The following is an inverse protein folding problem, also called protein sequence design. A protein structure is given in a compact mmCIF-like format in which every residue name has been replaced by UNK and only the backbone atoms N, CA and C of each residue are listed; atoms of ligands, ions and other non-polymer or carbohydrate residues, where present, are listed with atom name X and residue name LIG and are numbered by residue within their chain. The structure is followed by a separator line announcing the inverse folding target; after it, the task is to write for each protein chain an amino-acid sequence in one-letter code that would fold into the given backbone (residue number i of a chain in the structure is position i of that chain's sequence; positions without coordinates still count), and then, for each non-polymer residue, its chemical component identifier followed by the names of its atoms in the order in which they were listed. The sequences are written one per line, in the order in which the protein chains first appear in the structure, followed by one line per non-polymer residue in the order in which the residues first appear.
data_IF_285490618834
#
_entry.id   IF_285490618834
#
_cell.length_a   1.000
_cell.length_b   1.000
_cell.length_c   1.000
_cell.angle_alpha   90.00
_cell.angle_beta   90.00
_cell.angle_gamma   90.00
#
_symmetry.space_group_name_H-M   'P 1'
#
loop_
_entity.id
_entity.type
_entity.pdbx_description
1 polymer ?
#
# COMPACT_ATOMS: atom_id res chain seq x y z
N UNK A 1 24.89 12.27 25.66
CA UNK A 1 24.33 10.71 25.86
C UNK A 1 23.08 10.83 24.90
N UNK A 2 23.20 10.72 23.83
CA UNK A 2 21.56 10.38 23.26
C UNK A 2 21.34 9.13 23.17
N UNK A 3 20.19 8.63 23.96
CA UNK A 3 19.79 7.07 23.79
C UNK A 3 18.92 6.96 22.33
N UNK A 4 19.51 6.02 21.73
CA UNK A 4 18.47 5.94 20.83
C UNK A 4 17.22 5.47 21.25
N UNK A 5 16.76 5.51 21.05
CA UNK A 5 14.91 5.23 20.90
C UNK A 5 15.32 3.55 21.10
N UNK A 6 14.75 3.02 21.93
CA UNK A 6 14.87 1.27 22.38
C UNK A 6 14.42 0.64 21.46
N UNK A 7 14.94 -0.43 21.00
CA UNK A 7 14.28 -1.45 20.02
C UNK A 7 12.87 -2.23 21.02
N UNK A 8 12.18 -1.20 20.70
CA UNK A 8 11.03 -1.51 21.12
C UNK A 8 10.86 -2.96 20.14
N UNK A 9 10.70 -4.26 20.41
CA UNK A 9 10.31 -5.34 19.86
C UNK A 9 9.01 -5.25 19.46
N UNK A 10 8.77 -4.30 18.17
CA UNK A 10 7.69 -4.10 17.26
C UNK A 10 8.39 -4.98 16.58
N UNK A 11 7.44 -6.00 16.49
CA UNK A 11 7.26 -6.97 15.13
C UNK A 11 7.09 -6.33 13.66
N UNK A 12 9.00 -6.89 13.11
CA UNK A 12 8.71 -6.24 11.98
C UNK A 12 7.79 -6.68 11.00
N UNK A 13 7.17 -5.86 10.23
CA UNK A 13 5.73 -5.84 8.82
C UNK A 13 6.53 -5.78 7.80
N UNK A 14 6.58 -6.83 7.09
CA UNK A 14 6.84 -6.58 5.55
C UNK A 14 5.75 -6.40 4.68
N UNK A 15 5.81 -5.38 3.52
CA UNK A 15 4.67 -4.69 2.74
C UNK A 15 5.07 -5.14 0.98
N UNK A 16 4.59 -5.29 0.48
CA UNK A 16 4.41 -5.60 -1.00
C UNK A 16 3.11 -4.74 -1.73
N UNK A 17 3.49 -3.70 -1.89
CA UNK A 17 2.41 -2.84 -3.07
C UNK A 17 3.08 -2.44 -4.44
N UNK A 18 1.71 -3.29 -5.50
CA UNK A 18 1.95 -3.17 -7.10
C UNK A 18 0.40 -2.62 -7.70
N UNK A 19 0.96 -1.93 -8.49
CA UNK A 19 -0.15 -0.87 -9.09
C UNK A 19 0.22 -1.38 -10.73
N UNK A 20 -0.73 -1.46 -11.62
CA UNK A 20 -0.49 -2.38 -12.94
C UNK A 20 -1.92 -1.12 -13.81
N UNK A 21 -1.14 -0.58 -14.39
CA UNK A 21 -2.05 0.52 -15.84
C UNK A 21 -1.54 0.25 -16.96
N UNK A 22 -2.57 0.14 -17.66
CA UNK A 22 -3.43 -0.63 -17.63
C UNK A 22 -4.24 -1.57 -16.92
N UNK A 23 -5.38 -1.60 -15.82
CA UNK A 23 -5.60 -2.89 -15.59
C UNK A 23 -4.75 -4.70 -15.77
N UNK A 24 -4.04 -4.91 -15.14
CA UNK A 24 -3.14 -6.54 -15.61
C UNK A 24 -2.52 -6.56 -16.77
N UNK A 25 -1.85 -4.89 -17.47
CA UNK A 25 -1.37 -4.49 -18.74
C UNK A 25 0.13 -4.55 -18.09
N UNK A 26 0.65 -3.25 -17.35
CA UNK A 26 1.98 -3.06 -17.32
C UNK A 26 2.03 -2.55 -15.73
N UNK A 27 3.21 -3.19 -14.34
CA UNK A 27 3.72 -2.77 -13.69
C UNK A 27 4.03 -0.93 -13.53
N UNK A 28 2.68 -0.27 -13.27
CA UNK A 28 3.26 1.05 -13.59
C UNK A 28 4.05 1.59 -12.54
N UNK A 29 3.81 0.61 -11.14
CA UNK A 29 4.66 1.20 -9.60
C UNK A 29 4.98 -0.30 -8.76
N UNK A 30 5.95 -0.47 -8.00
CA UNK A 30 6.03 -1.40 -7.56
C UNK A 30 6.90 -0.56 -5.97
N UNK A 31 6.45 -0.97 -5.13
CA UNK A 31 7.22 -0.64 -3.59
C UNK A 31 7.11 -2.23 -2.69
N UNK A 32 8.10 -2.29 -2.22
CA UNK A 32 8.17 -2.98 -1.00
C UNK A 32 8.51 -2.24 0.04
N UNK A 33 8.07 -2.24 1.38
CA UNK A 33 8.47 -1.52 2.76
C UNK A 33 8.60 -2.34 3.75
N UNK A 34 9.42 -2.16 4.91
CA UNK A 34 9.60 -3.15 5.68
C UNK A 34 10.00 -1.66 7.00
N UNK A 35 9.31 -2.20 8.11
CA UNK A 35 8.76 -1.22 9.48
C UNK A 35 7.74 -2.12 10.32
N UNK A 36 7.70 -1.18 11.59
CA UNK A 36 6.31 -1.72 11.99
C UNK A 36 5.09 -1.23 11.31
N UNK A 37 4.06 -1.91 11.94
CA UNK A 37 3.03 -1.83 11.11
C UNK A 37 2.42 0.00 11.30
N UNK A 38 2.99 0.78 12.09
CA UNK A 38 2.67 2.21 12.03
C UNK A 38 3.29 3.21 11.00
N UNK A 39 4.46 2.15 10.62
CA UNK A 39 5.49 2.74 9.27
C UNK A 39 5.05 2.18 7.74
N UNK A 40 4.62 1.28 7.80
CA UNK A 40 3.21 0.81 6.48
C UNK A 40 2.21 0.98 6.52
N UNK A 41 1.66 1.76 7.42
CA UNK A 41 0.09 2.10 7.29
C UNK A 41 0.56 3.52 7.07
N UNK A 42 1.50 4.17 7.48
CA UNK A 42 1.80 5.75 6.92
C UNK A 42 2.15 5.94 5.61
N UNK A 43 3.32 4.68 4.89
CA UNK A 43 3.64 4.50 3.53
C UNK A 43 2.34 4.35 2.71
N UNK A 44 1.24 3.27 3.31
CA UNK A 44 -0.15 3.23 2.55
C UNK A 44 -0.82 4.66 1.99
N UNK A 45 -0.90 5.36 3.88
CA UNK A 45 -1.44 6.87 3.49
C UNK A 45 -1.10 7.84 2.53
N UNK A 46 0.36 7.83 2.23
CA UNK A 46 1.32 8.14 1.54
C UNK A 46 1.27 8.29 -0.19
N UNK A 47 1.21 6.67 0.16
CA UNK A 47 0.45 6.37 -1.52
C UNK A 47 -0.56 6.83 -2.30
N UNK A 48 -1.77 6.85 -0.89
CA UNK A 48 -2.98 6.97 -1.07
C UNK A 48 -3.12 8.61 -1.82
N UNK A 49 -2.11 9.45 -1.09
CA UNK A 49 -2.53 10.75 -1.70
C UNK A 49 -1.28 11.25 -2.85
N UNK A 50 -0.30 10.43 -2.96
CA UNK A 50 0.15 10.47 -4.06
C UNK A 50 -0.62 10.02 -5.58
N UNK A 51 -1.48 9.31 -5.24
CA UNK A 51 -2.25 8.59 -6.53
C UNK A 51 -3.25 9.80 -6.57
N UNK A 52 -3.82 10.14 -5.73
CA UNK A 52 -5.13 11.49 -5.63
C UNK A 52 -4.05 12.64 -6.19
N UNK A 53 -2.74 12.46 -5.70
CA UNK A 53 -2.55 14.20 -6.97
C UNK A 53 -2.26 13.96 -7.84
N UNK A 54 -0.92 13.20 -8.19
CA UNK A 54 -0.38 12.67 -9.87
C UNK A 54 -1.14 11.01 -10.45
N UNK A 55 -2.46 10.85 -10.66
CA UNK A 55 -2.84 9.30 -10.97
C UNK A 55 -1.88 9.03 -11.99
N UNK A 56 -2.12 7.52 -12.36
CA UNK A 56 -1.14 7.00 -13.44
C UNK A 56 -1.69 7.00 -14.90
N UNK A 57 -2.28 8.10 -15.06
CA UNK A 57 -3.50 8.53 -16.49
C UNK A 57 -2.90 9.49 -16.90
N UNK A 58 -1.78 9.75 -17.49
CA UNK A 58 -1.36 11.05 -18.31
C UNK A 58 -1.83 11.54 -19.47
N UNK A 59 -2.46 10.69 -19.97
CA UNK A 59 -3.03 10.76 -21.32
C UNK A 59 -4.74 9.90 -21.61
N UNK A 60 -6.15 11.37 -21.33
CA UNK A 60 -7.28 11.10 -21.70
C UNK A 60 -7.62 9.59 -20.92
N UNK A 61 -7.51 9.21 -19.66
CA UNK A 61 -8.21 8.41 -19.18
C UNK A 61 -9.58 8.25 -19.77
N UNK A 62 -10.27 6.40 -20.21
CA UNK A 62 -11.24 5.99 -20.36
C UNK A 62 -12.23 6.94 -18.96
N UNK A 63 -13.33 6.73 -19.59
CA UNK A 63 -14.95 7.21 -18.90
C UNK A 63 -14.60 6.33 -17.51
N UNK A 64 -14.52 5.48 -17.15
CA UNK A 64 -13.65 4.93 -15.97
C UNK A 64 -12.47 4.61 -15.92
N UNK A 65 -11.60 4.81 -15.51
CA UNK A 65 -9.82 4.10 -15.68
C UNK A 65 -9.77 3.06 -14.47
N UNK A 66 -9.53 2.06 -14.92
CA UNK A 66 -9.42 0.76 -14.26
C UNK A 66 -8.22 0.58 -14.04
N UNK A 67 -7.56 0.35 -12.60
CA UNK A 67 -6.38 -0.06 -12.13
C UNK A 67 -6.36 -1.57 -11.30
N UNK A 68 -5.28 -2.29 -11.77
CA UNK A 68 -4.97 -3.40 -10.73
C UNK A 68 -4.10 -3.09 -10.15
N UNK A 69 -4.21 -3.60 -8.55
CA UNK A 69 -4.01 -3.38 -7.61
C UNK A 69 -3.50 -4.56 -6.99
N UNK A 70 -2.51 -4.95 -6.16
CA UNK A 70 -2.01 -5.82 -5.44
C UNK A 70 -1.36 -5.17 -4.21
N UNK A 71 -1.96 -5.94 -2.94
CA UNK A 71 -1.21 -5.69 -1.96
C UNK A 71 -0.92 -6.40 -0.61
N UNK A 72 0.07 -6.90 -0.30
CA UNK A 72 0.29 -8.15 0.63
C UNK A 72 1.21 -7.68 1.40
N UNK A 73 1.47 -8.17 2.93
CA UNK A 73 1.73 -7.39 4.38
C UNK A 73 1.98 -8.76 4.91
N UNK A 74 2.93 -9.29 5.87
CA UNK A 74 3.32 -10.70 6.31
C UNK A 74 4.34 -9.99 7.47
N UNK A 75 4.24 -10.99 8.49
CA UNK A 75 4.91 -10.96 9.79
C UNK A 75 5.70 -12.21 9.94
N UNK A 76 6.97 -11.94 10.28
CA UNK A 76 7.50 -13.42 10.38
C UNK A 76 7.40 -14.53 8.68
N UNK A 77 7.36 -14.46 8.09
CA UNK A 77 6.97 -14.90 6.49
C UNK A 77 5.43 -15.67 6.81
N UNK A 78 4.12 -15.21 7.76
CA UNK A 78 3.06 -15.41 8.21
C UNK A 78 1.98 -14.18 7.20
N UNK A 79 1.37 -14.44 6.71
CA UNK A 79 0.48 -13.36 5.72
C UNK A 79 -0.75 -12.65 6.38
N UNK A 80 -0.72 -11.70 7.03
CA UNK A 80 -1.42 -10.63 7.66
C UNK A 80 -2.69 -10.42 6.69
N UNK A 81 -2.22 -9.93 5.64
CA UNK A 81 -3.17 -9.27 4.35
C UNK A 81 -2.71 -9.29 3.36
N UNK A 82 -3.60 -9.85 2.49
CA UNK A 82 -3.64 -10.07 1.04
C UNK A 82 -4.82 -9.30 0.33
N UNK A 83 -4.67 -8.86 -0.93
CA UNK A 83 -6.01 -8.14 -1.28
C UNK A 83 -4.72 -7.89 -3.42
N UNK A 84 -5.65 -8.65 -4.25
CA UNK A 84 -5.76 -8.64 -5.03
C UNK A 84 -6.42 -8.35 -5.98
N UNK A 85 -6.92 -6.92 -6.80
CA UNK A 85 -7.83 -6.66 -7.44
C UNK A 85 -8.01 -5.84 -8.32
N UNK A 86 -9.06 -5.38 -8.98
CA UNK A 86 -9.03 -4.18 -10.39
C UNK A 86 -10.54 -3.11 -10.17
N UNK A 87 -9.79 -1.85 -9.54
CA UNK A 87 -10.69 -1.19 -9.32
C UNK A 87 -10.53 0.30 -9.48
N UNK A 88 -11.93 0.83 -10.13
CA UNK A 88 -11.83 2.36 -10.49
C UNK A 88 -10.42 2.73 -9.64
N UNK A 89 -9.76 3.79 -10.53
CA UNK A 89 -8.54 4.31 -10.05
C UNK A 89 -9.23 5.49 -8.90
N UNK A 90 -10.02 5.98 -9.44
CA UNK A 90 -10.91 7.25 -7.55
C UNK A 90 -10.85 6.31 -6.50
N UNK A 91 -11.13 5.01 -6.22
CA UNK A 91 -11.22 4.15 -5.45
C UNK A 91 -10.33 3.87 -5.03
N UNK A 92 -9.13 3.84 -5.74
CA UNK A 92 -7.62 2.99 -5.30
C UNK A 92 -7.34 3.83 -3.86
N UNK A 93 -7.46 5.31 -3.66
CA UNK A 93 -6.87 6.00 -2.49
C UNK A 93 -7.49 5.16 -1.17
N UNK A 94 -9.03 5.17 -1.66
CA UNK A 94 -9.44 4.68 -0.15
C UNK A 94 -9.21 3.36 -0.03
N UNK A 95 -9.08 2.79 -0.80
CA UNK A 95 -8.82 1.39 -0.70
C UNK A 95 -7.44 0.84 0.12
N UNK A 96 -6.34 1.94 -0.30
CA UNK A 96 -5.09 2.02 0.20
C UNK A 96 -5.47 2.37 1.91
N UNK A 97 -6.00 3.58 2.24
CA UNK A 97 -6.17 4.00 3.00
C UNK A 97 -7.03 2.67 4.28
N UNK A 98 -7.70 1.98 3.92
CA UNK A 98 -8.53 1.10 4.21
C UNK A 98 -7.68 -0.12 5.14
N UNK A 99 -6.63 -0.64 3.85
CA UNK A 99 -5.48 -1.37 4.13
C UNK A 99 -4.42 -0.86 5.60
N UNK A 100 -4.46 0.78 5.35
CA UNK A 100 -3.16 1.28 6.29
C UNK A 100 -4.04 1.22 7.66
N UNK A 101 -5.80 1.16 7.83
CA UNK A 101 -6.02 0.81 8.99
C UNK A 101 -6.59 -0.27 9.44
N UNK A 102 -6.27 -1.38 8.90
CA UNK A 102 -6.50 -2.78 8.77
C UNK A 102 -4.99 -3.29 9.23
N UNK A 103 -4.07 -2.88 9.27
CA UNK A 103 -2.58 -2.85 9.17
C UNK A 103 -2.41 -1.94 10.74
N UNK A 104 -2.71 -1.15 10.92
CA UNK A 104 -2.91 -0.73 11.93
C UNK A 104 -4.15 -1.17 13.50
N UNK A 105 -4.46 -2.17 13.40
CA UNK A 105 -5.77 -2.73 13.78
C UNK A 105 -5.41 -4.11 14.29
N UNK A 106 -4.57 -4.49 13.43
CA UNK A 106 -3.68 -5.85 13.73
C UNK A 106 -2.94 -6.41 14.89
N UNK A 107 -3.05 -7.03 15.68
CA UNK A 107 -2.04 -6.91 16.90
C UNK A 107 -0.76 -7.86 15.95
N UNK A 108 0.29 -7.16 16.17
CA UNK A 108 1.56 -7.11 16.48
C UNK A 108 1.68 -7.86 17.65
#
# INVERSE_FOLDING_TARGET
MVTRPGADSTQQVDCLVELTWPAGCHLWWRARHSGSGSQIAAALDELALRVDIDPPADTAPPVRPRIGYSLAAWVHNSVIEHRADTVDLAELPAALRAHATSIRAHPL
#
